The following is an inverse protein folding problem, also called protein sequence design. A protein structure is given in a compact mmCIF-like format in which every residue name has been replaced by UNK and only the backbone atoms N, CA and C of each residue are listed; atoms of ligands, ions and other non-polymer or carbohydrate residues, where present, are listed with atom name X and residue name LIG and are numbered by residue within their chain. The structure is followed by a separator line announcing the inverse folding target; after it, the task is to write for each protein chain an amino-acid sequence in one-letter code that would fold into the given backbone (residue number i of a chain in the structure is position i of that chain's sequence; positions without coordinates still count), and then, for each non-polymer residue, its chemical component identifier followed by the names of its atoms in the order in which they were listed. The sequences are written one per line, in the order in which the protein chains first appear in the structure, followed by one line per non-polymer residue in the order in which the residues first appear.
data_IF_320687089338
#
_entry.id   IF_320687089338
#
_cell.length_a   1.000
_cell.length_b   1.000
_cell.length_c   1.000
_cell.angle_alpha   90.00
_cell.angle_beta   90.00
_cell.angle_gamma   90.00
#
_symmetry.space_group_name_H-M   'P 1'
#
loop_
_entity.id
_entity.type
_entity.pdbx_description
1 polymer ?
#
# COMPACT_ATOMS: atom_id res chain seq x y z
N UNK A 1 -29.79 -4.27 10.92
CA UNK A 1 -28.23 -4.25 10.44
C UNK A 1 -27.59 -2.80 10.13
N UNK A 2 -28.79 -1.67 9.74
CA UNK A 2 -28.40 -0.53 9.28
C UNK A 2 -27.83 0.05 10.46
N UNK A 3 -27.88 0.06 11.81
CA UNK A 3 -27.61 0.71 13.32
C UNK A 3 -26.33 0.37 13.34
N UNK A 4 -25.84 -0.99 12.61
CA UNK A 4 -24.55 -0.66 12.67
C UNK A 4 -23.11 0.11 11.95
N UNK A 5 -23.10 0.23 10.94
CA UNK A 5 -22.31 1.41 9.98
C UNK A 5 -22.19 2.80 10.37
N UNK A 6 -23.45 3.43 11.01
CA UNK A 6 -22.99 4.75 11.25
C UNK A 6 -22.74 4.96 13.19
N UNK A 7 -22.63 3.38 14.22
CA UNK A 7 -21.86 3.48 15.21
C UNK A 7 -20.68 3.70 15.64
N UNK A 8 -19.68 4.33 16.05
CA UNK A 8 -18.38 4.34 16.52
C UNK A 8 -17.67 2.69 17.17
N UNK A 9 -16.56 2.42 16.89
CA UNK A 9 -15.67 1.11 17.39
C UNK A 9 -16.51 1.01 19.00
N UNK A 10 -15.86 1.90 19.95
CA UNK A 10 -16.31 1.98 20.91
C UNK A 10 -17.40 1.57 21.49
N UNK A 11 -18.60 1.55 20.92
CA UNK A 11 -19.77 1.10 21.06
C UNK A 11 -20.19 -0.39 20.16
N UNK A 12 -19.48 -0.56 19.14
CA UNK A 12 -19.63 -1.89 17.96
C UNK A 12 -18.79 -2.80 18.81
N UNK A 13 -17.90 -2.81 18.81
CA UNK A 13 -16.16 -3.27 19.25
C UNK A 13 -15.68 -2.71 20.59
N UNK A 14 -16.04 -2.45 21.65
CA UNK A 14 -15.19 -1.88 23.05
C UNK A 14 -13.95 -2.57 23.25
N UNK A 15 -13.98 -4.14 22.67
CA UNK A 15 -12.60 -4.83 23.14
C UNK A 15 -11.20 -4.38 22.00
N UNK A 16 -11.67 -4.00 21.10
CA UNK A 16 -10.97 -4.31 19.79
C UNK A 16 -10.52 -2.88 19.67
N UNK A 17 -11.23 -1.43 20.63
CA UNK A 17 -10.76 0.08 20.79
C UNK A 17 -10.31 -0.01 22.06
N UNK A 18 -10.32 -0.64 22.83
CA UNK A 18 -9.50 -0.74 24.05
C UNK A 18 -7.67 -1.53 23.80
N UNK A 19 -7.56 -2.31 22.78
CA UNK A 19 -6.52 -3.00 21.94
C UNK A 19 -5.90 -2.00 21.22
N UNK A 20 -6.36 -1.04 20.47
CA UNK A 20 -6.08 0.14 19.68
C UNK A 20 -5.67 1.27 21.01
N UNK A 21 -6.34 1.92 21.91
CA UNK A 21 -5.59 2.57 22.64
C UNK A 21 -4.22 2.14 23.54
N UNK A 22 -4.12 0.70 23.63
CA UNK A 22 -3.32 -0.03 24.22
C UNK A 22 -1.95 0.52 23.54
N UNK A 23 -2.01 0.26 22.09
CA UNK A 23 -1.08 0.73 20.73
C UNK A 23 -0.63 1.28 20.71
N UNK A 24 -1.45 2.94 20.59
CA UNK A 24 -1.55 4.05 20.72
C UNK A 24 -0.11 4.24 22.04
N UNK A 25 -1.24 3.95 23.09
CA UNK A 25 -0.07 4.33 24.45
C UNK A 25 1.47 3.73 24.16
N UNK A 26 1.59 2.28 23.54
CA UNK A 26 2.93 1.89 23.14
C UNK A 26 3.69 2.29 22.71
N UNK A 27 3.21 3.08 21.05
CA UNK A 27 4.04 4.41 20.16
C UNK A 27 4.24 5.39 21.09
N UNK A 28 3.08 5.83 21.40
CA UNK A 28 3.77 6.69 22.47
C UNK A 28 4.86 7.09 24.00
N UNK A 29 5.14 5.46 24.42
CA UNK A 29 6.08 5.70 25.05
C UNK A 29 7.04 4.75 24.98
N UNK A 30 6.96 4.29 23.75
CA UNK A 30 8.41 3.19 23.66
C UNK A 30 9.44 4.22 22.91
N UNK A 31 10.12 3.79 22.70
CA UNK A 31 11.28 4.36 21.55
C UNK A 31 11.71 3.32 20.49
N UNK A 32 10.94 3.48 19.33
CA UNK A 32 10.77 2.57 18.49
C UNK A 32 11.85 2.57 17.31
N UNK A 33 12.52 1.62 17.53
CA UNK A 33 13.91 1.67 16.58
C UNK A 33 14.18 0.28 14.86
N UNK A 34 12.64 -0.08 14.89
CA UNK A 34 12.64 -1.02 13.72
C UNK A 34 13.21 0.34 12.31
N UNK A 35 14.05 -0.14 12.11
CA UNK A 35 14.17 1.09 10.61
C UNK A 35 13.23 0.89 9.71
N UNK A 36 11.95 0.08 9.36
CA UNK A 36 11.26 -0.18 7.98
C UNK A 36 9.83 0.84 8.92
N UNK A 37 9.51 1.20 10.01
CA UNK A 37 8.54 1.43 10.81
C UNK A 37 8.68 2.98 10.72
N UNK A 38 7.61 3.59 10.23
CA UNK A 38 7.45 5.18 10.89
C UNK A 38 5.79 5.86 10.93
N UNK A 39 5.94 7.15 11.18
CA UNK A 39 4.58 7.58 11.92
C UNK A 39 3.64 8.30 11.13
N UNK A 40 3.01 7.85 9.80
CA UNK A 40 2.85 8.94 9.38
C UNK A 40 1.57 9.86 9.43
N UNK A 41 1.41 10.79 8.79
CA UNK A 41 0.27 12.43 9.09
C UNK A 41 -0.69 11.84 9.29
N UNK A 42 -1.60 12.78 10.34
CA UNK A 42 -2.92 12.62 9.72
C UNK A 42 -4.30 12.23 8.81
N UNK A 43 -3.00 13.71 7.93
CA UNK A 43 -4.11 13.66 6.44
C UNK A 43 -3.99 12.50 5.94
N UNK A 44 -2.88 11.38 5.88
CA UNK A 44 -2.99 10.18 5.20
C UNK A 44 -3.79 9.47 5.52
N UNK A 45 -3.71 9.42 6.91
CA UNK A 45 -5.09 8.30 8.12
C UNK A 45 -6.40 8.97 7.17
N UNK A 46 -6.52 10.04 7.25
CA UNK A 46 -7.77 10.50 7.12
C UNK A 46 -8.31 10.22 5.36
N UNK A 47 -7.25 10.21 4.42
CA UNK A 47 -7.41 9.64 3.05
C UNK A 47 -7.93 8.30 3.07
N UNK A 48 -6.86 7.71 3.76
CA UNK A 48 -7.27 6.17 3.58
C UNK A 48 -8.06 5.46 4.42
N UNK A 49 -9.01 5.90 5.37
CA UNK A 49 -10.21 5.87 6.06
C UNK A 49 -11.30 6.60 5.24
N UNK A 50 -11.47 6.85 4.30
CA UNK A 50 -12.60 7.68 3.51
C UNK A 50 -13.38 6.65 3.08
N UNK A 51 -14.38 6.95 1.96
CA UNK A 51 -15.32 6.57 1.30
C UNK A 51 -14.57 6.08 0.13
N UNK A 52 -13.32 5.96 -0.16
CA UNK A 52 -12.83 6.19 -1.40
C UNK A 52 -12.42 4.19 -1.17
N UNK A 53 -12.60 3.64 -0.01
CA UNK A 53 -12.48 2.02 0.03
C UNK A 53 -13.74 1.32 -0.42
N UNK A 54 -14.82 1.97 -0.53
CA UNK A 54 -16.36 2.31 -1.39
C UNK A 54 -15.92 1.37 -2.65
N UNK A 55 -14.79 1.46 -3.91
CA UNK A 55 -14.95 1.80 -5.22
C UNK A 55 -14.42 0.65 -6.10
N UNK A 56 -14.98 -0.17 -6.71
CA UNK A 56 -14.08 -0.72 -7.60
C UNK A 56 -14.12 -0.39 -8.84
N UNK A 57 -12.53 -0.34 -9.11
CA UNK A 57 -11.92 0.67 -10.04
C UNK A 57 -11.07 -0.46 -11.04
N UNK A 58 -11.29 -1.64 -11.37
CA UNK A 58 -10.29 -2.29 -12.01
C UNK A 58 -10.11 -1.99 -13.52
N UNK A 59 -8.60 -1.91 -13.68
CA UNK A 59 -8.17 -0.83 -15.17
C UNK A 59 -7.50 0.15 -15.03
N UNK A 60 -6.77 0.86 -15.80
CA UNK A 60 -6.06 2.35 -15.68
C UNK A 60 -6.84 3.08 -15.91
N UNK A 61 -7.11 4.53 -15.31
CA UNK A 61 -7.50 5.58 -15.46
C UNK A 61 -8.05 5.94 -16.72
N UNK A 62 -9.06 6.35 -17.28
CA UNK A 62 -9.76 6.09 -18.53
C UNK A 62 -10.22 4.91 -19.73
N UNK A 63 -9.72 3.79 -19.06
CA UNK A 63 -9.62 2.43 -19.33
C UNK A 63 -10.04 1.42 -18.14
N UNK A 64 -11.11 1.87 -17.65
CA UNK A 64 -12.30 1.07 -16.99
C UNK A 64 -12.98 -0.52 -17.12
N UNK A 65 -12.50 -0.95 -15.91
CA UNK A 65 -13.78 -2.27 -16.83
C UNK A 65 -15.43 -1.86 -16.18
N UNK A 66 -15.39 -0.70 -15.18
CA UNK A 66 -16.59 -0.40 -14.51
C UNK A 66 -16.69 1.28 -14.15
N UNK A 67 -18.16 1.85 -14.72
CA UNK A 67 -18.72 3.01 -14.75
C UNK A 67 -18.18 3.74 -13.50
N UNK A 68 -18.97 5.02 -13.09
CA UNK A 68 -18.38 5.65 -11.70
C UNK A 68 -16.88 5.83 -11.52
N UNK A 69 -16.33 6.07 -11.92
CA UNK A 69 -14.73 5.72 -11.71
C UNK A 69 -14.37 7.61 -11.97
N UNK A 70 -15.33 8.87 -12.17
CA UNK A 70 -14.74 9.86 -12.19
C UNK A 70 -13.80 10.27 -11.73
N UNK A 71 -14.11 10.38 -10.31
CA UNK A 71 -13.52 10.95 -9.16
C UNK A 71 -11.89 10.10 -8.90
N UNK A 72 -12.30 8.82 -9.23
CA UNK A 72 -11.09 7.79 -8.79
C UNK A 72 -9.95 8.10 -9.84
N UNK A 73 -10.44 7.94 -11.08
CA UNK A 73 -9.14 8.36 -12.56
C UNK A 73 -8.38 9.74 -11.96
N UNK A 74 -9.19 11.02 -11.53
CA UNK A 74 -8.80 11.54 -11.42
C UNK A 74 -7.76 12.12 -10.04
N UNK A 75 -7.78 10.98 -9.07
CA UNK A 75 -6.94 10.66 -7.76
C UNK A 75 -5.56 9.79 -7.99
N UNK A 76 -6.29 8.95 -8.56
CA UNK A 76 -5.28 7.85 -9.39
C UNK A 76 -3.86 9.04 -10.54
N UNK A 77 -4.39 9.29 -11.55
CA UNK A 77 -3.86 10.67 -12.01
C UNK A 77 -3.00 11.57 -11.45
N UNK A 78 -3.33 12.02 -9.93
CA UNK A 78 -3.17 12.94 -9.29
C UNK A 78 -1.86 12.17 -8.47
N UNK A 79 -2.09 10.84 -8.04
CA UNK A 79 -1.05 10.10 -7.37
C UNK A 79 -0.13 9.76 -7.97
N UNK A 80 -0.33 9.35 -9.66
CA UNK A 80 0.94 8.97 -10.67
C UNK A 80 1.85 10.34 -10.92
N UNK A 81 1.21 11.27 -11.04
CA UNK A 81 1.92 12.48 -11.09
C UNK A 81 2.66 13.09 -10.09
N UNK A 82 2.10 13.00 -8.75
CA UNK A 82 2.83 13.16 -7.79
C UNK A 82 4.07 12.07 -7.44
N UNK A 83 3.84 10.75 -8.04
CA UNK A 83 5.03 9.78 -7.80
C UNK A 83 6.24 10.36 -8.59
N UNK A 84 6.19 10.88 -9.50
CA UNK A 84 6.72 11.36 -11.04
C UNK A 84 7.87 12.07 -10.53
N UNK A 85 7.10 13.69 -9.90
CA UNK A 85 7.13 14.54 -8.87
C UNK A 85 8.19 15.10 -7.85
N UNK A 86 7.92 13.74 -6.89
CA UNK A 86 8.86 13.14 -5.63
C UNK A 86 9.68 12.88 -6.36
N UNK A 87 10.08 11.85 -6.96
CA UNK A 87 11.49 11.67 -7.65
C UNK A 87 12.05 12.31 -8.80
N UNK A 88 11.60 13.61 -9.35
CA UNK A 88 12.13 14.82 -10.18
C UNK A 88 12.43 13.61 -11.43
N UNK A 89 11.00 12.92 -11.68
CA UNK A 89 11.29 11.91 -13.34
C UNK A 89 10.71 12.67 -14.21
N UNK A 90 11.25 12.83 -15.54
CA UNK A 90 10.34 13.03 -16.58
C UNK A 90 9.59 12.53 -16.98
N UNK A 91 8.12 12.61 -16.76
CA UNK A 91 6.48 12.13 -17.81
C UNK A 91 7.01 11.47 -19.42
N UNK A 92 7.52 11.99 -20.26
CA UNK A 92 7.71 11.58 -21.44
C UNK A 92 8.82 9.87 -21.53
N UNK A 93 9.76 9.76 -20.22
CA UNK A 93 10.48 8.71 -20.11
C UNK A 93 10.50 7.54 -19.17
N UNK A 94 9.76 8.19 -17.92
CA UNK A 94 8.61 7.26 -16.88
C UNK A 94 7.92 7.42 -16.49
N UNK A 95 7.14 6.03 -16.38
CA UNK A 95 5.31 5.76 -16.43
C UNK A 95 5.47 5.18 -14.48
N UNK A 96 4.67 5.61 -14.02
CA UNK A 96 4.45 4.88 -12.71
C UNK A 96 3.20 4.31 -12.69
N UNK A 97 3.23 3.02 -11.83
CA UNK A 97 1.70 2.45 -11.57
C UNK A 97 1.84 2.24 -9.88
N UNK A 98 1.26 2.48 -9.73
CA UNK A 98 0.58 2.99 -7.85
C UNK A 98 -0.47 1.81 -7.60
N UNK A 99 -0.61 1.05 -7.95
CA UNK A 99 -1.72 -0.16 -7.91
C UNK A 99 -1.38 -0.60 -6.88
N UNK A 100 0.24 -1.55 -6.88
CA UNK A 100 0.43 -2.33 -5.74
C UNK A 100 0.16 -2.04 -4.47
N UNK A 101 -0.45 -3.11 -3.92
CA UNK A 101 -0.80 -3.29 -2.56
C UNK A 101 0.31 -3.05 -1.67
N UNK A 102 1.00 -3.73 -1.70
CA UNK A 102 2.42 -3.43 -0.91
C UNK A 102 4.16 -3.66 -1.79
N UNK A 103 5.00 -4.01 -1.14
CA UNK A 103 5.94 -4.01 -1.72
C UNK A 103 6.24 -5.50 -1.63
N UNK A 104 6.04 -6.41 -1.10
CA UNK A 104 6.47 -7.90 -1.76
C UNK A 104 5.84 -8.14 -3.33
N UNK A 105 4.09 -7.77 -3.59
CA UNK A 105 3.22 -7.74 -4.63
C UNK A 105 3.86 -6.94 -6.15
N UNK A 106 3.97 -5.77 -5.20
CA UNK A 106 5.41 -5.12 -6.61
C UNK A 106 6.27 -5.41 -7.18
N UNK A 107 7.37 -6.36 -6.54
CA UNK A 107 8.22 -7.21 -6.72
C UNK A 107 7.94 -8.32 -7.39
N UNK A 108 6.88 -8.95 -7.01
CA UNK A 108 6.50 -10.04 -8.10
C UNK A 108 5.65 -9.62 -9.12
N UNK A 109 4.66 -8.56 -9.21
CA UNK A 109 4.35 -7.86 -10.52
C UNK A 109 5.51 -7.73 -11.55
N UNK A 110 6.35 -7.00 -11.02
CA UNK A 110 7.65 -6.63 -11.94
C UNK A 110 8.38 -8.32 -12.48
N UNK A 111 8.31 -9.23 -11.70
CA UNK A 111 8.79 -10.46 -12.28
C UNK A 111 7.64 -11.28 -13.28
N UNK A 112 6.85 -11.17 -13.01
CA UNK A 112 5.68 -11.53 -13.92
C UNK A 112 5.53 -10.33 -15.27
N UNK A 113 5.61 -9.78 -15.27
CA UNK A 113 5.34 -8.87 -16.53
C UNK A 113 6.88 -8.72 -17.28
N UNK A 114 8.14 -9.24 -16.59
CA UNK A 114 9.70 -8.92 -17.26
C UNK A 114 10.30 -10.52 -17.40
N UNK A 115 9.85 -11.67 -16.53
CA UNK A 115 10.58 -12.96 -16.64
C UNK A 115 9.55 -13.93 -16.59
N UNK A 116 9.95 -14.78 -17.63
CA UNK A 116 8.87 -16.22 -17.58
C UNK A 116 9.02 -17.28 -16.50
N UNK A 117 7.93 -17.91 -16.42
CA UNK A 117 8.33 -19.11 -15.10
C UNK A 117 9.97 -19.65 -15.30
N UNK A 118 10.47 -19.89 -13.75
CA UNK A 118 11.22 -20.52 -13.87
C UNK A 118 12.87 -19.82 -14.71
N UNK A 119 12.64 -18.10 -15.09
CA UNK A 119 13.80 -17.74 -15.41
C UNK A 119 14.22 -17.03 -14.32
N UNK A 120 15.21 -16.36 -14.57
CA UNK A 120 16.60 -16.61 -13.47
C UNK A 120 16.89 -15.33 -12.87
N UNK A 121 16.95 -14.70 -11.51
CA UNK A 121 17.32 -13.87 -10.95
C UNK A 121 18.03 -13.86 -9.83
N UNK A 122 18.66 -12.87 -9.72
CA UNK A 122 19.84 -12.55 -8.72
C UNK A 122 19.35 -11.37 -8.18
N UNK A 123 19.69 -11.15 -6.69
CA UNK A 123 19.32 -10.61 -5.41
C UNK A 123 20.58 -10.67 -4.37
N UNK A 124 20.41 -9.58 -3.57
CA UNK A 124 21.20 -9.72 -2.39
C UNK A 124 20.94 -10.94 -1.88
N UNK A 125 21.78 -11.83 -0.74
CA UNK A 125 21.11 -12.66 0.01
C UNK A 125 20.69 -12.50 1.49
N UNK A 126 19.80 -12.93 1.79
CA UNK A 126 19.07 -12.92 3.11
C UNK A 126 19.70 -12.32 4.45
N UNK A 127 20.86 -12.86 4.60
CA UNK A 127 21.74 -13.31 5.84
C UNK A 127 22.79 -11.87 5.55
N UNK A 128 23.04 -11.43 4.39
CA UNK A 128 23.73 -9.74 4.16
C UNK A 128 23.01 -9.22 3.83
N UNK A 129 21.53 -8.84 4.28
CA UNK A 129 20.94 -7.40 4.54
C UNK A 129 19.56 -7.69 3.10
N UNK A 130 19.72 -8.85 2.17
CA UNK A 130 18.45 -8.72 1.43
C UNK A 130 16.60 -8.78 1.79
N UNK A 131 16.33 -9.20 1.06
CA UNK A 131 14.91 -9.23 1.25
C UNK A 131 14.17 -10.27 0.71
N UNK A 132 13.20 -10.97 1.31
CA UNK A 132 12.36 -12.06 1.00
C UNK A 132 12.04 -11.97 -0.48
N UNK A 133 11.66 -11.26 -1.09
CA UNK A 133 11.13 -11.41 -2.53
C UNK A 133 11.93 -10.76 -3.18
N UNK A 134 13.31 -11.13 -3.07
CA UNK A 134 14.37 -11.00 -3.99
C UNK A 134 14.94 -12.35 -4.63
N UNK A 135 14.41 -13.15 -3.72
CA UNK A 135 14.38 -14.88 -3.74
C UNK A 135 15.27 -15.40 -2.87
N UNK A 136 14.45 -15.84 -1.94
CA UNK A 136 14.99 -16.75 -0.52
C UNK A 136 14.92 -17.91 -0.54
N UNK A 137 15.49 -18.79 -0.59
CA UNK A 137 15.21 -19.99 -0.13
C UNK A 137 16.31 -20.78 1.30
N UNK A 138 15.54 -22.19 1.90
CA UNK A 138 16.77 -22.38 2.86
C UNK A 138 16.30 -23.49 2.15
N UNK A 139 17.71 -24.48 2.26
CA UNK A 139 18.19 -26.30 2.07
C UNK A 139 17.27 -26.68 2.89
N UNK A 140 16.59 -27.76 2.92
CA UNK A 140 15.91 -28.39 4.15
C UNK A 140 16.81 -30.01 4.04
#
# INVERSE_FOLDING_TARGET
MAGVLHKNLWETDPELFDLIKKEKQRQNCGLEMIASENFTSLSVLQCLSSCLHNKYSEGLPGARYYGGNEYIDQIEWLAQKRALAAYRLDPEQWGCNVQPYSGSPANLAVYTGLIEPHGRIMGLDLPDGGHLTHGFFTQN
#
